data_IF_323399716410
#
_entry.id   IF_323399716410
#
_cell.length_a   1.000
_cell.length_b   1.000
_cell.length_c   1.000
_cell.angle_alpha   90.00
_cell.angle_beta   90.00
_cell.angle_gamma   90.00
#
_symmetry.space_group_name_H-M   'P 1'
#
loop_
_entity.id
_entity.type
_entity.pdbx_description
1 polymer ?
#
# COMPACT_ATOMS: atom_id res chain seq x y z
N UNK A 1 -17.89 6.96 -4.53
CA UNK A 1 -16.00 6.82 -4.99
C UNK A 1 -15.74 7.67 -5.72
N UNK A 2 -16.30 8.40 -6.85
CA UNK A 2 -16.85 9.25 -8.14
C UNK A 2 -16.59 10.68 -7.37
N UNK A 3 -17.99 10.71 -6.72
CA UNK A 3 -17.55 12.50 -6.13
C UNK A 3 -16.41 12.72 -5.43
N UNK A 4 -16.00 11.78 -4.16
CA UNK A 4 -14.75 12.09 -3.55
C UNK A 4 -13.45 12.72 -4.82
N UNK A 5 -13.62 12.44 -5.65
CA UNK A 5 -11.73 12.48 -6.38
C UNK A 5 -12.16 13.90 -7.49
N UNK A 6 -13.56 14.18 -7.50
CA UNK A 6 -13.71 15.55 -8.98
C UNK A 6 -13.96 16.33 -8.02
N UNK A 7 -14.30 16.41 -6.85
CA UNK A 7 -14.45 17.78 -6.04
C UNK A 7 -13.11 18.43 -5.63
N UNK A 8 -11.76 17.60 -5.20
CA UNK A 8 -10.70 18.11 -4.74
C UNK A 8 -9.68 18.57 -5.55
N UNK A 9 -10.15 17.46 -7.21
CA UNK A 9 -9.31 18.18 -8.38
C UNK A 9 -9.35 19.88 -8.94
N UNK A 10 -11.47 19.92 -8.72
CA UNK A 10 -11.86 21.09 -9.29
C UNK A 10 -11.31 21.95 -8.10
N UNK A 11 -11.36 21.73 -6.79
CA UNK A 11 -11.12 22.93 -5.67
C UNK A 11 -9.34 23.28 -6.14
N UNK A 12 -8.72 22.30 -6.38
CA UNK A 12 -7.09 22.91 -6.86
C UNK A 12 -6.95 23.36 -7.52
N UNK A 13 -7.79 23.12 -8.84
CA UNK A 13 -7.36 23.78 -10.55
C UNK A 13 -7.97 25.37 -10.36
N UNK A 14 -9.41 25.63 -9.42
CA UNK A 14 -9.83 26.92 -9.31
C UNK A 14 -9.35 27.84 -8.43
N UNK A 15 -8.82 27.14 -7.74
CA UNK A 15 -8.40 28.28 -6.34
C UNK A 15 -6.61 28.20 -6.06
N UNK A 16 -6.05 27.16 -7.08
CA UNK A 16 -5.10 27.18 -6.80
C UNK A 16 -4.09 26.89 -5.31
N UNK A 17 -4.79 25.97 -4.54
CA UNK A 17 -4.48 25.65 -3.23
C UNK A 17 -4.82 24.08 -3.42
N UNK A 18 -3.52 23.56 -2.48
CA UNK A 18 -3.23 21.72 -2.36
C UNK A 18 -4.71 21.27 -1.93
N UNK A 19 -5.29 20.18 -2.52
CA UNK A 19 -5.88 19.33 -2.45
C UNK A 19 -6.31 17.80 -2.25
N UNK A 20 -6.79 17.64 -1.41
CA UNK A 20 -5.94 15.71 -1.63
C UNK A 20 -7.72 14.31 -1.46
N UNK A 21 -7.44 13.51 -1.54
CA UNK A 21 -8.33 12.87 -1.51
C UNK A 21 -7.70 11.70 0.11
N UNK A 22 -8.83 11.17 0.89
CA UNK A 22 -8.83 10.12 1.46
C UNK A 22 -7.85 9.32 1.16
N UNK A 23 -7.43 8.35 1.81
CA UNK A 23 -6.89 7.15 1.65
C UNK A 23 -7.68 5.82 0.81
N UNK A 24 -6.95 5.61 -0.69
CA UNK A 24 -7.62 4.95 -1.55
C UNK A 24 -6.98 3.61 -1.55
N UNK A 25 -7.80 2.52 -1.19
CA UNK A 25 -7.23 1.22 -1.84
C UNK A 25 -7.16 0.87 -3.03
N UNK A 26 -6.17 0.21 -3.31
CA UNK A 26 -5.70 -0.19 -4.72
C UNK A 26 -6.39 -0.31 -6.16
N UNK A 27 -7.31 -0.55 -5.70
CA UNK A 27 -8.71 -0.73 -6.86
C UNK A 27 -9.47 0.49 -6.90
N UNK A 28 -9.49 1.62 -5.83
CA UNK A 28 -9.45 3.03 -6.14
C UNK A 28 -8.55 3.28 -6.60
N UNK A 29 -7.10 3.31 -6.00
CA UNK A 29 -5.94 3.94 -7.12
C UNK A 29 -6.28 3.41 -8.37
N UNK A 30 -6.73 2.68 -8.86
CA UNK A 30 -6.74 2.41 -10.10
C UNK A 30 -8.00 3.06 -10.75
N UNK A 31 -9.21 3.04 -10.35
CA UNK A 31 -10.09 4.12 -10.83
C UNK A 31 -9.65 5.20 -11.27
N UNK A 32 -8.66 6.03 -9.77
CA UNK A 32 -8.49 7.36 -9.76
C UNK A 32 -7.50 7.32 -11.01
N UNK A 33 -6.22 6.45 -10.99
CA UNK A 33 -5.47 6.53 -12.58
C UNK A 33 -6.32 6.63 -13.73
N UNK A 34 -7.76 5.50 -13.99
CA UNK A 34 -8.06 5.74 -15.20
C UNK A 34 -8.97 7.21 -15.20
N UNK A 35 -9.44 7.75 -14.65
CA UNK A 35 -10.28 9.04 -14.26
C UNK A 35 -8.93 10.19 -14.58
N UNK A 36 -8.17 10.17 -13.46
CA UNK A 36 -7.65 11.55 -13.36
C UNK A 36 -6.43 11.77 -14.82
N UNK A 37 -5.97 10.55 -15.48
CA UNK A 37 -5.08 10.98 -16.89
C UNK A 37 -6.10 11.09 -18.37
N UNK A 38 -7.72 11.72 -17.84
CA UNK A 38 -8.48 12.11 -18.66
C UNK A 38 -8.72 13.61 -18.61
N UNK A 39 -8.26 14.17 -17.53
CA UNK A 39 -7.81 15.55 -17.35
C UNK A 39 -7.16 16.28 -17.75
N UNK A 40 -7.06 17.22 -18.41
CA UNK A 40 -5.82 17.74 -19.20
C UNK A 40 -5.42 18.62 -18.16
N UNK A 41 -4.14 18.76 -17.65
CA UNK A 41 -3.07 19.90 -16.84
C UNK A 41 -3.12 19.61 -15.24
N UNK A 42 -3.86 18.11 -14.74
CA UNK A 42 -3.80 18.21 -13.43
C UNK A 42 -2.99 17.63 -13.41
N UNK A 43 -1.89 18.08 -11.98
CA UNK A 43 -0.70 17.63 -11.57
C UNK A 43 -1.10 17.17 -10.37
N UNK A 44 -0.51 15.84 -9.57
CA UNK A 44 -0.76 14.65 -8.50
C UNK A 44 0.23 14.37 -8.22
N UNK A 45 0.23 13.79 -6.63
CA UNK A 45 1.16 12.92 -6.62
C UNK A 45 0.25 12.09 -5.47
N UNK A 46 0.52 10.85 -5.62
CA UNK A 46 0.50 9.62 -4.56
C UNK A 46 1.35 9.63 -3.85
N UNK A 47 0.51 9.68 -2.48
CA UNK A 47 1.71 9.09 -1.22
C UNK A 47 0.83 8.14 0.28
N UNK A 48 1.53 7.64 0.94
CA UNK A 48 0.83 6.76 2.04
C UNK A 48 1.52 6.86 3.15
N UNK A 49 2.89 7.92 3.24
CA UNK A 49 3.98 8.31 3.75
C UNK A 49 5.20 7.73 3.99
N UNK A 50 4.94 6.96 3.02
CA UNK A 50 6.82 5.62 2.93
C UNK A 50 6.35 4.85 1.06
N UNK A 51 7.84 5.00 0.42
CA UNK A 51 7.43 4.45 -0.42
C UNK A 51 6.55 2.94 -0.83
N UNK A 52 6.78 1.98 -0.38
CA UNK A 52 5.93 1.09 -0.15
C UNK A 52 4.50 0.66 0.40
N UNK A 53 4.19 1.86 0.77
CA UNK A 53 2.74 2.22 1.22
C UNK A 53 1.63 1.28 0.29
N UNK A 54 0.66 0.20 0.62
CA UNK A 54 -0.63 -0.16 -0.20
C UNK A 54 -1.56 0.88 -0.21
N UNK A 55 -1.58 1.48 0.54
CA UNK A 55 -2.66 2.71 0.87
C UNK A 55 -2.39 3.99 0.85
N UNK A 56 -2.65 4.83 -0.33
CA UNK A 56 -2.20 6.35 -0.64
C UNK A 56 -3.21 7.08 -0.76
N UNK A 57 -3.27 8.08 -0.67
CA UNK A 57 -3.80 9.62 -0.90
C UNK A 57 -3.74 10.10 -2.22
N UNK A 58 -4.35 10.76 -2.79
CA UNK A 58 -3.61 11.29 -3.76
C UNK A 58 -3.86 12.62 -3.71
N UNK A 59 -2.78 13.67 -3.28
CA UNK A 59 -2.26 15.21 -3.59
C UNK A 59 -2.35 16.07 -5.19
N UNK A 60 -3.35 16.36 -5.19
CA UNK A 60 -3.81 17.58 -6.06
C UNK A 60 -2.70 18.88 -5.73
N UNK A 61 -1.82 19.22 -7.12
CA UNK A 61 -0.50 20.21 -7.03
C UNK A 61 -0.90 21.27 -7.35
N UNK A 62 -1.01 22.45 -6.46
CA UNK A 62 -1.31 23.65 -7.05
C UNK A 62 0.15 24.34 -8.56
N UNK A 63 -0.23 25.47 -8.78
CA UNK A 63 0.83 25.61 -9.91
C UNK A 63 2.28 26.10 -9.50
N UNK A 64 2.23 26.26 -7.98
CA UNK A 64 3.63 26.45 -7.62
C UNK A 64 4.39 25.21 -6.55
N UNK A 65 3.90 24.24 -6.62
CA UNK A 65 4.48 23.21 -6.39
C UNK A 65 4.97 22.43 -7.08
N UNK A 66 6.06 21.34 -6.65
CA UNK A 66 7.19 20.64 -7.06
C UNK A 66 6.37 19.47 -7.81
N UNK A 67 7.03 18.41 -8.63
CA UNK A 67 6.01 17.49 -9.10
C UNK A 67 6.89 16.53 -7.92
N UNK A 68 5.99 15.56 -7.87
CA UNK A 68 6.15 14.57 -6.72
C UNK A 68 6.34 14.90 -5.50
N UNK A 69 6.21 16.46 -5.28
CA UNK A 69 6.09 16.35 -3.93
C UNK A 69 5.08 16.36 -3.00
N UNK A 70 5.34 15.33 -1.89
CA UNK A 70 3.90 15.19 -1.01
C UNK A 70 3.80 15.58 0.26
N UNK A 71 4.63 16.70 0.56
CA UNK A 71 5.07 17.70 1.38
C UNK A 71 3.39 18.25 1.80
N UNK A 72 2.80 18.42 1.50
CA UNK A 72 1.70 19.11 1.71
C UNK A 72 0.60 18.16 2.13
N UNK A 73 0.90 16.93 1.49
CA UNK A 73 -0.66 15.82 2.12
C UNK A 73 -0.25 15.87 3.90
N UNK A 74 -2.06 16.02 4.20
CA UNK A 74 -2.36 15.95 5.55
C UNK A 74 -2.37 14.45 6.42
N UNK A 75 -1.02 13.91 5.95
CA UNK A 75 -1.22 12.50 6.67
C UNK A 75 -0.10 12.91 8.24
N UNK A 76 -0.82 11.71 9.28
CA UNK A 76 0.68 11.78 10.62
C UNK A 76 0.20 10.46 10.83
N UNK A 77 1.73 9.94 11.39
CA UNK A 77 2.15 8.83 11.99
C UNK A 77 1.34 8.84 13.74
N UNK A 78 1.09 7.56 13.94
CA UNK A 78 0.50 7.40 15.29
C UNK A 78 1.07 6.32 15.66
N UNK A 79 2.18 5.97 16.70
CA UNK A 79 2.92 4.92 17.62
C UNK A 79 2.23 4.65 18.69
N UNK A 80 1.71 3.27 18.37
CA UNK A 80 0.76 2.59 19.52
C UNK A 80 1.55 1.71 19.95
N UNK A 81 1.79 1.40 21.45
CA UNK A 81 2.97 1.02 22.42
C UNK A 81 2.10 0.09 23.40
N UNK A 82 2.22 -1.04 23.84
CA UNK A 82 1.30 -1.36 24.90
C UNK A 82 1.81 -0.56 26.49
N UNK A 83 1.48 -0.13 27.60
CA UNK A 83 1.48 0.43 28.95
C UNK A 83 2.35 -0.81 29.15
N UNK A 84 2.43 -2.26 29.21
CA UNK A 84 3.32 -3.10 30.07
C UNK A 84 3.72 -4.37 28.83
N UNK A 85 4.77 -4.00 28.03
CA UNK A 85 5.09 -5.30 27.54
C UNK A 85 4.94 -6.65 27.65
N UNK A 86 5.33 -6.85 29.33
CA UNK A 86 5.24 -8.06 29.65
C UNK A 86 3.86 -8.94 29.92
N UNK A 87 2.84 -8.23 29.83
CA UNK A 87 1.28 -8.41 29.50
C UNK A 87 0.82 -8.23 28.40
N UNK A 88 1.51 -7.84 27.53
CA UNK A 88 0.80 -7.48 26.21
C UNK A 88 0.28 -9.03 25.31
N UNK A 89 -0.40 -8.75 24.52
CA UNK A 89 -0.60 -10.10 24.01
C UNK A 89 0.35 -9.51 22.53
N UNK A 90 0.23 -11.34 21.79
CA UNK A 90 0.45 -10.76 20.58
C UNK A 90 -0.37 -10.44 19.43
N UNK A 91 -0.12 -9.16 19.44
CA UNK A 91 -1.39 -8.30 18.80
C UNK A 91 -0.90 -8.26 17.33
N UNK A 92 -1.75 -8.46 16.42
CA UNK A 92 -1.92 -8.66 14.98
C UNK A 92 -2.26 -7.38 14.22
N UNK A 93 -2.04 -7.01 13.13
CA UNK A 93 -3.25 -6.24 12.07
C UNK A 93 -4.73 -5.75 12.44
N UNK A 94 -4.55 -7.17 12.46
CA UNK A 94 -6.42 -7.39 12.57
C UNK A 94 -6.78 -6.56 13.37
N UNK A 95 -5.82 -6.70 14.99
CA UNK A 95 -6.30 -6.16 16.47
C UNK A 95 -5.94 -4.98 16.14
N UNK A 96 -5.17 -4.38 15.87
CA UNK A 96 -5.03 -2.65 16.05
C UNK A 96 -6.33 -2.22 14.75
N UNK A 97 -6.36 -2.87 13.77
CA UNK A 97 -7.45 -2.23 12.87
C UNK A 97 -8.62 -2.70 13.16
N UNK A 98 -9.17 -3.79 13.92
CA UNK A 98 -10.69 -3.85 14.54
C UNK A 98 -10.95 -2.88 16.07
N UNK A 99 -9.89 -2.54 16.74
CA UNK A 99 -9.96 -1.55 17.48
C UNK A 99 -9.97 -0.02 17.17
N UNK A 100 -9.51 0.06 16.31
CA UNK A 100 -9.57 1.83 15.44
C UNK A 100 -10.66 1.73 14.94
N UNK A 101 -11.46 0.44 13.87
CA UNK A 101 -12.62 0.49 13.40
C UNK A 101 -14.15 0.41 15.36
N UNK A 102 -13.88 0.00 16.13
CA UNK A 102 -14.37 -0.17 16.46
C UNK A 102 -14.85 1.50 17.97
N UNK A 103 -13.59 2.49 17.52
CA UNK A 103 -13.66 3.91 17.60
C UNK A 103 -14.45 4.59 17.05
N UNK A 104 -15.29 3.98 15.57
CA UNK A 104 -16.32 4.66 14.82
C UNK A 104 -15.27 5.46 13.07
N UNK A 105 -13.58 5.31 13.40
CA UNK A 105 -13.03 5.86 12.37
C UNK A 105 -12.95 5.26 11.47
N UNK A 106 -13.40 5.60 10.31
CA UNK A 106 -13.52 5.23 8.86
C UNK A 106 -12.85 4.86 8.45
N UNK A 107 -12.88 3.83 7.83
CA UNK A 107 -11.64 2.86 7.09
C UNK A 107 -10.79 4.04 6.00
N UNK A 108 -11.20 4.85 5.49
CA UNK A 108 -10.46 5.37 4.30
C UNK A 108 -10.12 6.86 5.11
N UNK A 109 -9.88 6.95 6.30
CA UNK A 109 -8.88 7.91 7.20
C UNK A 109 -8.08 7.08 7.59
N UNK A 110 -7.77 6.07 7.61
CA UNK A 110 -6.24 5.60 7.80
C UNK A 110 -5.48 4.41 6.71
N UNK A 111 -4.45 4.92 6.63
CA UNK A 111 -3.23 4.51 5.77
C UNK A 111 -3.03 2.98 5.99
N UNK A 112 -1.88 2.62 6.05
CA UNK A 112 -1.31 1.48 6.35
C UNK A 112 -0.99 1.30 7.92
N UNK A 113 -0.74 0.11 8.63
CA UNK A 113 -0.54 -0.07 10.27
C UNK A 113 0.50 -1.19 9.87
N UNK A 114 1.99 -0.45 10.23
CA UNK A 114 2.91 -1.45 10.43
C UNK A 114 3.36 -2.13 12.30
N UNK A 115 3.47 -3.42 11.89
CA UNK A 115 3.54 -3.57 13.05
C UNK A 115 4.66 -4.03 13.21
N UNK A 116 5.56 -3.61 14.67
CA UNK A 116 7.03 -4.03 15.34
C UNK A 116 6.78 -4.47 16.81
N UNK A 117 7.00 -5.87 16.34
CA UNK A 117 6.96 -7.08 17.61
C UNK A 117 5.48 -6.67 18.44
N UNK A 118 5.25 -5.70 19.72
CA UNK A 118 4.22 -5.42 20.18
C UNK A 118 3.11 -3.85 19.92
N UNK A 119 4.13 -3.34 19.19
CA UNK A 119 3.55 -1.90 18.90
C UNK A 119 3.18 -1.99 17.52
N UNK A 120 2.56 -0.80 16.86
CA UNK A 120 2.14 -0.60 15.89
C UNK A 120 2.35 0.89 15.36
N UNK A 121 3.00 1.25 14.21
CA UNK A 121 2.95 2.71 13.48
C UNK A 121 1.64 3.05 12.40
N UNK A 122 0.54 3.74 12.91
CA UNK A 122 -0.50 3.65 12.18
C UNK A 122 -0.37 5.33 10.94
N UNK A 123 -0.42 5.16 10.08
CA UNK A 123 -0.64 5.85 9.33
C UNK A 123 -2.15 6.77 8.96
N UNK A 124 -2.33 7.87 9.37
CA UNK A 124 -3.64 8.38 9.28
C UNK A 124 -3.77 10.06 8.52
N UNK A 125 -4.82 10.00 8.18
CA UNK A 125 -5.53 11.70 8.17
C UNK A 125 -5.02 12.51 9.37
N UNK A 126 -4.35 13.74 9.31
CA UNK A 126 -3.43 14.29 9.95
C UNK A 126 -5.35 14.67 11.47
N UNK A 127 -5.99 14.88 10.81
CA UNK A 127 -7.09 14.95 11.65
C UNK A 127 -7.94 14.25 12.79
N UNK A 128 -7.43 13.30 12.44
CA UNK A 128 -7.77 11.69 13.25
C UNK A 128 -6.77 11.34 13.95
N UNK A 129 -5.43 11.85 14.45
CA UNK A 129 -4.59 11.58 15.21
C UNK A 129 -4.84 12.10 16.53
N UNK A 130 -4.96 13.06 16.88
CA UNK A 130 -5.21 13.72 18.04
C UNK A 130 -6.45 12.88 18.76
N UNK A 131 -7.59 12.39 17.96
CA UNK A 131 -8.69 11.43 18.35
C UNK A 131 -8.60 10.41 18.62
N UNK A 132 -7.42 9.76 17.72
CA UNK A 132 -6.80 8.17 18.47
C UNK A 132 -6.18 7.94 19.24
N UNK A 133 -5.05 9.16 19.65
CA UNK A 133 -4.29 9.17 20.74
C UNK A 133 -5.47 9.78 22.00
N UNK A 134 -6.72 10.33 21.78
CA UNK A 134 -7.14 10.23 23.08
C UNK A 134 -7.75 8.98 23.47
N UNK A 135 -8.32 8.47 22.39
CA UNK A 135 -9.85 7.07 22.63
C UNK A 135 -9.10 6.48 22.62
N UNK A 136 -7.81 5.67 21.93
CA UNK A 136 -7.76 4.80 22.11
C UNK A 136 -6.72 3.52 22.88
N UNK A 137 -7.36 3.37 23.94
CA UNK A 137 -7.12 2.87 25.21
C UNK A 137 -6.52 1.33 25.00
N UNK A 138 -7.27 0.62 24.38
CA UNK A 138 -6.95 -0.96 24.75
C UNK A 138 -6.85 -1.72 23.19
N UNK A 139 -6.10 -2.22 22.67
CA UNK A 139 -6.10 -3.15 21.70
C UNK A 139 -6.36 -4.54 22.62
N UNK A 140 -7.61 -5.63 22.38
CA UNK A 140 -8.40 -6.63 22.71
C UNK A 140 -8.14 -6.62 23.72
N UNK A 141 -6.80 -7.17 24.89
CA UNK A 141 -6.93 -7.12 26.37
C UNK A 141 -5.65 -6.43 26.95
N UNK A 142 -4.51 -5.98 25.70
CA UNK A 142 -3.74 -4.90 26.13
C UNK A 142 -4.25 -3.61 25.92
N UNK A 143 -4.02 -3.17 27.50
CA UNK A 143 -3.75 -1.37 27.63
C UNK A 143 -2.91 -1.11 26.69
N UNK A 144 -3.08 0.49 25.84
CA UNK A 144 -2.09 0.50 24.98
C UNK A 144 -2.42 2.22 25.33
N UNK A 145 -1.13 3.24 24.90
CA UNK A 145 -1.18 4.23 25.11
C UNK A 145 -0.69 4.90 23.27
N UNK A 146 -0.77 6.22 23.13
CA UNK A 146 -1.05 6.37 21.71
C UNK A 146 -0.11 7.55 21.10
N UNK A 147 0.90 8.30 20.82
CA UNK A 147 1.67 9.37 20.43
C UNK A 147 1.77 9.59 19.17
N UNK A 148 1.44 11.02 18.78
CA UNK A 148 2.33 11.51 17.29
C UNK A 148 3.43 11.91 16.86
N UNK A 149 3.94 10.69 15.89
CA UNK A 149 5.31 10.33 15.84
C UNK A 149 5.87 11.24 15.01
N UNK A 150 6.94 12.26 14.76
CA UNK A 150 7.25 12.78 13.05
C UNK A 150 7.73 12.13 12.10
N UNK A 151 7.46 11.31 11.81
CA UNK A 151 7.88 9.87 11.19
C UNK A 151 7.89 8.26 11.66
N UNK A 152 7.71 7.68 10.79
CA UNK A 152 7.81 6.28 10.84
C UNK A 152 9.60 6.04 10.57
N UNK A 153 10.07 4.70 11.68
CA UNK A 153 11.13 4.28 11.60
C UNK A 153 11.54 3.77 10.23
N UNK A 154 12.86 4.42 10.13
CA UNK A 154 14.01 3.83 8.98
C UNK A 154 13.80 2.22 8.92
N UNK A 155 13.96 1.47 9.78
CA UNK A 155 13.69 -0.16 10.05
C UNK A 155 12.22 -0.78 9.67
N UNK A 156 11.54 0.15 9.35
CA UNK A 156 9.89 0.26 8.98
C UNK A 156 9.74 0.25 8.06
N UNK A 157 10.40 1.06 7.22
CA UNK A 157 10.28 1.46 6.02
C UNK A 157 10.90 1.06 4.59
N UNK A 158 12.08 0.59 5.40
CA UNK A 158 13.10 -0.41 4.53
C UNK A 158 12.27 -1.51 3.99
N UNK A 159 11.87 -1.76 2.70
CA UNK A 159 11.39 -3.11 2.66
C UNK A 159 12.51 -4.44 2.73
N UNK A 160 12.04 -5.02 3.10
CA UNK A 160 12.60 -6.37 3.72
C UNK A 160 12.05 -7.06 2.57
N UNK A 161 12.97 -7.95 1.55
CA UNK A 161 12.96 -8.39 0.77
C UNK A 161 13.42 -9.87 0.73
N UNK A 162 12.69 -11.07 0.14
CA UNK A 162 13.25 -12.50 0.21
C UNK A 162 13.30 -12.67 -1.59
N UNK A 163 14.30 -12.79 -1.91
CA UNK A 163 14.87 -13.09 -3.13
C UNK A 163 14.47 -14.76 -3.27
N UNK A 164 13.86 -14.30 -4.46
CA UNK A 164 13.18 -15.97 -5.49
C UNK A 164 13.54 -16.21 -6.40
N UNK A 165 14.14 -17.37 -7.25
CA UNK A 165 14.35 -17.32 -8.22
C UNK A 165 14.24 -18.63 -9.15
N UNK A 166 13.68 -18.65 -10.20
CA UNK A 166 13.46 -20.14 -10.86
C UNK A 166 13.31 -19.97 -12.27
N UNK A 167 13.03 -21.10 -12.53
CA UNK A 167 13.08 -21.40 -14.44
C UNK A 167 11.53 -21.54 -14.84
N UNK A 168 11.02 -20.16 -15.65
CA UNK A 168 9.81 -20.24 -16.83
C UNK A 168 10.01 -20.76 -18.12
N UNK A 169 8.36 -21.07 -18.25
CA UNK A 169 8.63 -21.23 -19.93
C UNK A 169 9.00 -19.74 -20.43
N UNK A 170 8.09 -18.99 -19.98
CA UNK A 170 7.57 -17.61 -20.26
C UNK A 170 7.62 -16.79 -19.38
N UNK A 171 7.64 -15.49 -19.58
CA UNK A 171 7.52 -14.43 -18.54
C UNK A 171 6.13 -13.80 -18.65
N UNK A 172 5.46 -14.70 -17.46
CA UNK A 172 3.69 -14.79 -17.84
C UNK A 172 3.38 -14.49 -16.33
N UNK A 173 2.33 -13.51 -15.66
CA UNK A 173 1.71 -13.23 -14.87
C UNK A 173 1.55 -14.65 -13.78
N UNK A 174 0.71 -15.64 -14.26
CA UNK A 174 0.89 -16.92 -13.26
C UNK A 174 1.76 -17.84 -13.43
N UNK A 175 2.91 -17.78 -14.51
CA UNK A 175 3.88 -18.14 -13.69
C UNK A 175 5.16 -17.41 -12.44
N UNK A 176 4.89 -16.02 -12.96
CA UNK A 176 5.97 -15.56 -11.81
C UNK A 176 5.19 -15.13 -10.76
N UNK A 177 3.69 -15.46 -10.43
CA UNK A 177 3.25 -15.33 -9.33
C UNK A 177 3.18 -16.24 -8.12
N UNK A 178 3.52 -17.49 -9.39
CA UNK A 178 3.69 -19.19 -8.68
C UNK A 178 5.39 -19.20 -8.11
N UNK A 179 6.13 -18.82 -8.80
CA UNK A 179 7.19 -18.81 -8.06
C UNK A 179 7.03 -18.04 -6.84
N UNK A 180 6.84 -16.36 -7.41
CA UNK A 180 6.81 -15.48 -6.20
C UNK A 180 6.41 -15.95 -4.86
N UNK A 181 5.14 -16.20 -4.65
CA UNK A 181 4.47 -17.19 -4.00
C UNK A 181 4.44 -18.75 -3.53
N UNK A 182 5.64 -19.36 -3.80
CA UNK A 182 5.89 -20.72 -3.89
C UNK A 182 4.40 -21.79 -4.05
N UNK A 183 3.76 -21.57 -4.89
CA UNK A 183 2.40 -22.00 -5.11
C UNK A 183 2.14 -22.22 -6.39
N UNK A 184 1.12 -23.33 -6.86
CA UNK A 184 0.99 -23.78 -8.06
C UNK A 184 -0.04 -22.37 -9.10
N UNK A 185 -0.30 -22.68 -10.12
CA UNK A 185 -0.30 -21.98 -11.32
C UNK A 185 -1.76 -21.86 -11.14
N UNK A 186 -2.78 -23.27 -10.89
CA UNK A 186 -3.83 -23.61 -10.70
C UNK A 186 -4.50 -22.56 -9.55
N UNK A 187 -3.83 -22.33 -8.47
CA UNK A 187 -4.19 -21.32 -7.54
C UNK A 187 -3.89 -19.96 -7.44
N UNK A 188 -2.70 -19.92 -8.93
CA UNK A 188 -2.75 -18.12 -9.05
C UNK A 188 -3.61 -17.97 -9.81
N UNK A 189 -3.85 -18.50 -11.14
CA UNK A 189 -5.25 -18.32 -12.14
C UNK A 189 -6.46 -18.09 -11.42
N UNK A 190 -6.96 -18.19 -10.42
CA UNK A 190 -8.20 -18.09 -9.85
C UNK A 190 -8.28 -16.29 -9.13
N UNK A 191 -7.00 -16.06 -8.71
CA UNK A 191 -6.69 -14.79 -8.06
C UNK A 191 -6.21 -13.78 -9.08
N UNK A 192 -6.11 -14.30 -10.11
CA UNK A 192 -5.85 -12.98 -11.48
C UNK A 192 -7.26 -12.83 -12.19
N UNK A 193 -7.77 -13.83 -12.30
CA UNK A 193 -9.09 -13.56 -12.81
C UNK A 193 -10.24 -13.37 -12.25
N UNK A 194 -10.26 -13.38 -11.04
CA UNK A 194 -10.84 -12.41 -9.77
C UNK A 194 -10.86 -11.35 -9.39
N UNK A 195 -9.59 -10.89 -10.50
CA UNK A 195 -9.41 -8.96 -10.20
C UNK A 195 -8.52 -8.86 -8.22
N UNK A 196 -7.79 -9.57 -8.14
CA UNK A 196 -6.87 -9.58 -6.88
C UNK A 196 -5.81 -9.27 -7.53
N UNK A 197 -4.93 -9.47 -8.50
CA UNK A 197 -3.74 -8.83 -8.70
C UNK A 197 -3.68 -7.73 -9.30
N UNK A 198 -2.85 -6.85 -9.04
CA UNK A 198 -2.01 -5.51 -9.26
C UNK A 198 -0.53 -5.78 -10.20
N UNK A 199 -0.55 -4.87 -11.40
CA UNK A 199 0.69 -5.09 -11.59
C UNK A 199 0.95 -2.99 -11.42
N UNK A 200 1.97 -2.70 -11.13
CA UNK A 200 1.80 -1.11 -10.88
C UNK A 200 0.37 -0.15 -10.19
N UNK A 201 0.11 -1.04 -9.44
CA UNK A 201 -1.64 -0.16 -8.98
C UNK A 201 -2.75 -0.39 -10.41
N UNK A 202 -2.16 -1.08 -11.29
CA UNK A 202 -3.41 -1.14 -12.42
C UNK A 202 -3.50 -2.42 -11.86
N UNK A 203 -5.39 -2.81 -12.05
CA UNK A 203 -5.62 -3.95 -12.06
C UNK A 203 -5.62 -5.21 -13.67
N UNK A 204 -5.24 -6.14 -13.34
CA UNK A 204 -5.06 -7.20 -14.34
C UNK A 204 -5.55 -8.21 -14.04
N UNK A 205 -6.33 -8.82 -14.97
CA UNK A 205 -7.22 -10.15 -15.12
C UNK A 205 -6.51 -11.28 -16.30
N UNK A 206 -5.69 -10.68 -16.93
CA UNK A 206 -5.10 -12.03 -17.75
C UNK A 206 -4.02 -12.42 -17.16
N UNK A 207 -4.15 -13.80 -16.90
CA UNK A 207 -2.92 -14.87 -16.54
C UNK A 207 -1.13 -14.89 -17.64
N UNK A 208 -2.11 -14.27 -18.68
CA UNK A 208 -0.97 -14.27 -19.55
C UNK A 208 0.02 -12.96 -19.48
N UNK A 209 -0.78 -12.08 -18.89
CA UNK A 209 -0.14 -11.00 -18.66
C UNK A 209 1.37 -10.82 -18.99
N UNK A 210 2.03 -10.14 -19.23
CA UNK A 210 4.05 -10.14 -19.44
C UNK A 210 3.65 -9.21 -18.65
N UNK A 211 5.24 -9.44 -17.45
CA UNK A 211 5.83 -8.64 -16.91
C UNK A 211 7.08 -7.59 -17.28
N UNK A 212 7.46 -6.88 -17.37
CA UNK A 212 8.61 -5.77 -17.60
C UNK A 212 9.66 -5.92 -15.98
N UNK A 213 10.96 -5.47 -16.42
CA UNK A 213 11.83 -5.67 -15.55
C UNK A 213 11.02 -4.17 -14.34
N UNK A 214 11.22 -4.19 -13.43
CA UNK A 214 11.03 -3.27 -12.02
C UNK A 214 9.23 -3.45 -11.79
N UNK A 215 8.63 -4.23 -12.65
CA UNK A 215 6.96 -4.23 -11.83
C UNK A 215 6.62 -4.73 -10.84
N UNK A 216 5.61 -3.92 -10.37
CA UNK A 216 5.21 -3.98 -8.82
C UNK A 216 4.50 -4.74 -9.02
N UNK A 217 4.27 -6.38 -8.46
CA UNK A 217 3.06 -6.87 -8.45
C UNK A 217 2.65 -6.84 -6.78
N UNK A 218 1.21 -6.64 -6.87
CA UNK A 218 0.42 -6.37 -5.49
C UNK A 218 -0.41 -7.64 -5.79
N UNK A 219 -0.85 -8.80 -4.60
CA UNK A 219 -1.71 -9.84 -4.73
C UNK A 219 -2.35 -9.47 -3.36
N UNK A 220 -4.19 -8.95 -3.51
CA UNK A 220 -4.90 -9.01 -2.30
C UNK A 220 -4.66 -10.43 -1.33
N UNK A 221 -4.16 -9.95 0.19
CA UNK A 221 -3.90 -10.77 1.48
C UNK A 221 -2.69 -11.56 0.76
N UNK A 222 -1.90 -11.92 0.05
CA UNK A 222 -0.71 -12.28 0.02
C UNK A 222 0.33 -11.95 0.24
N UNK A 223 0.15 -10.25 -0.65
CA UNK A 223 1.51 -9.49 -0.08
C UNK A 223 1.69 -9.06 -1.84
N UNK A 224 3.32 -8.85 -1.81
CA UNK A 224 4.09 -8.16 -3.00
C UNK A 224 5.25 -8.42 -3.26
N UNK A 225 5.65 -8.38 -4.55
CA UNK A 225 6.98 -8.40 -5.06
C UNK A 225 7.26 -7.86 -6.12
N UNK A 226 8.75 -7.61 -6.67
CA UNK A 226 8.97 -6.51 -7.73
C UNK A 226 9.55 -7.85 -8.98
N UNK A 227 9.47 -7.63 -10.04
CA UNK A 227 9.95 -8.29 -10.72
C UNK A 227 10.61 -7.96 -11.17
N UNK A 228 12.42 -8.46 -10.83
CA UNK A 228 13.73 -7.99 -11.58
C UNK A 228 13.86 -8.30 -12.61
N UNK A 229 13.44 -9.35 -13.50
CA UNK A 229 14.15 -9.60 -14.47
C UNK A 229 14.20 -11.49 -15.01
N UNK A 230 15.08 -11.55 -16.19
CA UNK A 230 15.54 -12.47 -16.97
C UNK A 230 16.79 -12.50 -16.47
N UNK A 231 17.91 -13.29 -15.59
CA UNK A 231 19.05 -13.65 -15.64
C UNK A 231 19.83 -14.35 -16.60
N UNK A 232 19.12 -15.54 -16.70
CA UNK A 232 19.76 -16.50 -18.16
C UNK A 232 18.69 -17.42 -18.86
N UNK A 233 18.92 -17.60 -19.99
CA UNK A 233 18.43 -18.99 -20.29
C UNK A 233 19.16 -20.59 -20.06
N UNK A 234 18.06 -21.24 -19.93
CA UNK A 234 18.30 -22.57 -19.50
C UNK A 234 19.06 -23.01 -21.18
N UNK A 235 19.62 -24.59 -20.79
CA UNK A 235 20.23 -24.97 -21.79
C UNK A 235 18.41 -25.18 -22.68
N UNK A 236 17.55 -25.34 -22.22
CA UNK A 236 16.16 -26.07 -22.67
C UNK A 236 15.41 -25.11 -23.30
N UNK A 237 16.07 -23.84 -23.23
CA UNK A 237 15.30 -22.77 -23.58
C UNK A 237 14.22 -22.13 -22.56
N UNK A 238 14.55 -22.80 -21.19
CA UNK A 238 13.46 -22.16 -20.34
C UNK A 238 14.21 -20.56 -19.90
N UNK A 239 13.41 -19.87 -19.17
CA UNK A 239 13.78 -18.50 -18.53
C UNK A 239 14.09 -18.58 -17.35
N UNK A 240 15.40 -17.86 -16.65
CA UNK A 240 15.15 -18.11 -15.30
C UNK A 240 15.05 -16.34 -14.61
N UNK A 241 14.01 -16.34 -14.13
CA UNK A 241 13.87 -15.32 -13.64
C UNK A 241 13.74 -14.79 -12.13
N UNK A 242 13.77 -13.90 -11.86
CA UNK A 242 14.40 -13.41 -10.59
C UNK A 242 13.29 -12.75 -9.80
N UNK A 243 12.81 -12.54 -8.75
CA UNK A 243 11.38 -11.91 -8.13
C UNK A 243 12.69 -11.28 -6.89
N UNK A 244 11.97 -10.25 -6.13
CA UNK A 244 12.49 -9.56 -4.66
C UNK A 244 10.97 -9.44 -3.75
N UNK A 245 10.56 -10.88 -3.52
CA UNK A 245 8.96 -10.52 -2.51
C UNK A 245 9.35 -9.74 -1.29
N UNK A 246 8.57 -8.46 -0.94
CA UNK A 246 8.41 -8.24 0.20
C UNK A 246 7.65 -9.33 1.33
N UNK A 247 8.65 -9.15 1.96
CA UNK A 247 8.67 -9.88 3.53
C UNK A 247 7.76 -9.18 4.94
N UNK A 248 7.13 -9.62 5.30
CA UNK A 248 6.91 -8.72 6.97
C UNK A 248 7.52 -8.96 7.90
#
# INVERSE_FOLDING_TARGET
VYKRQEHPCEQCYHRDVPSHTEFLTLAEQDLFYRTVNKIPGVRYVLSGGYEAAERKAALFLPSYAEDGDASMLPIAVVRISPLNEKFADALSHRDFLGSLMNLGVERYKLGDILIDGNQAYLICMADMADYICAELKRVRHTSVYCEVEAGLPAELTEPKTERKEGSVASVRLDAVLSLAFSSSRSKMVPLIEGGQVFINGKLVTSPSASLKEDDLVTVRHMGKFRYVGVQNQTKKGRLYVVVERFVS
#
